data_IF_310612997378
#
_entry.id   IF_310612997378
#
_cell.length_a   1.000
_cell.length_b   1.000
_cell.length_c   1.000
_cell.angle_alpha   90.00
_cell.angle_beta   90.00
_cell.angle_gamma   90.00
#
_symmetry.space_group_name_H-M   'P 1'
#
loop_
_entity.id
_entity.type
_entity.pdbx_description
1 polymer ?
#
# COMPACT_ATOMS: atom_id res chain seq x y z
N UNK A 1 20.05 -4.04 49.32
CA UNK A 1 18.53 -3.78 49.20
C UNK A 1 18.12 -5.05 49.82
N UNK A 2 17.15 -5.02 50.82
CA UNK A 2 16.74 -6.27 51.56
C UNK A 2 16.05 -6.89 50.81
N UNK A 3 16.21 -8.55 50.97
CA UNK A 3 15.97 -9.83 49.84
C UNK A 3 14.07 -9.74 49.94
N UNK A 4 13.66 -9.08 51.51
CA UNK A 4 12.31 -9.31 51.63
C UNK A 4 11.49 -8.02 50.78
N UNK A 5 11.88 -6.95 50.39
CA UNK A 5 11.39 -6.24 49.76
C UNK A 5 11.49 -6.35 48.08
N UNK A 6 12.17 -7.28 47.89
CA UNK A 6 12.28 -8.40 46.08
C UNK A 6 11.01 -8.62 46.32
N UNK A 7 10.78 -9.76 47.47
CA UNK A 7 9.74 -10.90 47.50
C UNK A 7 8.25 -10.07 47.09
N UNK A 8 8.26 -9.45 48.19
CA UNK A 8 7.34 -8.48 48.32
C UNK A 8 6.83 -7.52 46.90
N UNK A 9 7.76 -6.97 46.31
CA UNK A 9 7.32 -6.50 44.99
C UNK A 9 6.63 -7.23 44.09
N UNK A 10 7.56 -8.63 43.92
CA UNK A 10 7.42 -9.88 43.26
C UNK A 10 5.86 -10.69 43.84
N UNK A 11 5.84 -10.31 44.81
CA UNK A 11 4.62 -10.99 45.38
C UNK A 11 3.44 -10.83 45.34
N UNK A 12 3.09 -9.01 45.04
CA UNK A 12 1.98 -8.65 44.88
C UNK A 12 1.80 -8.06 43.26
N UNK A 13 2.90 -8.13 42.44
CA UNK A 13 2.25 -7.59 40.77
C UNK A 13 2.61 -8.70 40.02
N UNK A 14 2.95 -9.74 40.37
CA UNK A 14 2.65 -11.28 39.52
C UNK A 14 1.13 -11.70 39.43
N UNK A 15 0.68 -11.90 40.41
CA UNK A 15 -0.46 -12.08 40.34
C UNK A 15 -1.68 -11.21 39.81
N UNK A 16 -1.77 -11.43 38.66
CA UNK A 16 -3.10 -11.34 37.67
C UNK A 16 -3.00 -11.85 36.12
N UNK A 17 -1.93 -11.16 35.41
CA UNK A 17 -1.47 -11.11 33.96
C UNK A 17 -1.85 -13.20 33.53
N UNK A 18 -2.87 -13.14 33.79
CA UNK A 18 -3.31 -14.86 33.25
C UNK A 18 -2.43 -14.98 32.18
N UNK A 19 -2.05 -15.91 31.70
CA UNK A 19 -1.26 -16.49 30.35
C UNK A 19 -2.06 -15.96 29.43
N UNK A 20 -3.24 -15.70 29.64
CA UNK A 20 -4.31 -15.91 28.65
C UNK A 20 -4.38 -14.34 28.35
N UNK A 21 -4.03 -13.10 29.22
CA UNK A 21 -3.91 -11.69 28.96
C UNK A 21 -2.54 -11.47 28.41
N UNK A 22 -1.98 -11.90 28.78
CA UNK A 22 -0.35 -12.09 27.99
C UNK A 22 -0.36 -12.08 26.93
N UNK A 23 -0.75 -13.11 26.62
CA UNK A 23 -1.17 -13.77 25.11
C UNK A 23 -1.43 -12.94 24.45
N UNK A 24 -3.09 -12.34 24.98
CA UNK A 24 -3.85 -11.22 23.89
C UNK A 24 -2.91 -10.06 24.04
N UNK A 25 -2.32 -9.82 24.69
CA UNK A 25 -1.72 -8.57 24.67
C UNK A 25 -0.20 -8.46 24.10
N UNK A 26 0.05 -9.68 23.49
CA UNK A 26 1.09 -9.79 22.72
C UNK A 26 0.83 -9.81 21.53
N UNK A 27 -0.57 -10.80 21.08
CA UNK A 27 -1.21 -10.82 19.68
C UNK A 27 -1.53 -9.49 19.27
N UNK A 28 -1.86 -8.65 20.49
CA UNK A 28 -2.32 -6.90 20.04
C UNK A 28 -1.36 -6.08 19.92
N UNK A 29 0.01 -6.29 20.16
CA UNK A 29 0.86 -5.42 19.81
C UNK A 29 1.34 -5.98 18.09
N UNK A 30 1.66 -7.30 17.67
CA UNK A 30 1.82 -7.77 16.99
C UNK A 30 1.04 -7.34 15.75
N UNK A 31 -0.48 -7.37 15.74
CA UNK A 31 -1.18 -7.09 15.45
C UNK A 31 -1.48 -5.54 14.74
N UNK A 32 -0.93 -4.68 15.94
CA UNK A 32 -0.80 -3.30 15.72
C UNK A 32 0.70 -2.78 14.92
N UNK A 33 1.71 -3.82 15.34
CA UNK A 33 2.63 -3.63 14.40
C UNK A 33 2.51 -3.94 12.74
N UNK A 34 1.46 -4.61 12.25
CA UNK A 34 0.94 -5.74 11.41
C UNK A 34 0.31 -4.49 10.52
N UNK A 35 -0.08 -3.42 10.88
CA UNK A 35 -1.49 -2.63 9.94
C UNK A 35 -0.49 -1.85 9.33
N UNK A 36 0.45 -2.14 8.59
CA UNK A 36 1.34 -1.20 7.74
C UNK A 36 -0.24 -1.06 6.89
N UNK A 37 -0.50 0.59 6.70
CA UNK A 37 -1.18 1.41 5.59
C UNK A 37 -0.58 1.07 4.35
N UNK A 38 -0.99 -0.13 3.67
CA UNK A 38 -0.64 0.12 2.55
C UNK A 38 -0.77 1.99 1.88
N UNK A 39 0.70 2.28 1.43
CA UNK A 39 0.77 3.98 1.29
C UNK A 39 0.37 3.78 -0.64
N UNK A 40 -1.19 4.28 -0.74
CA UNK A 40 -1.69 4.51 -2.06
C UNK A 40 -1.44 5.68 -2.28
N UNK A 41 -0.54 6.15 -3.71
CA UNK A 41 -0.50 6.98 -4.33
C UNK A 41 -1.83 7.55 -5.01
N UNK A 42 -2.68 6.58 -5.90
CA UNK A 42 -3.75 6.55 -6.27
C UNK A 42 -4.50 5.77 -6.46
N UNK A 43 -5.67 5.86 -6.27
CA UNK A 43 -6.69 4.82 -6.05
C UNK A 43 -7.34 3.80 -7.44
N UNK A 44 -6.47 2.93 -6.98
CA UNK A 44 -6.53 1.50 -7.98
C UNK A 44 -7.62 1.52 -8.81
N UNK A 45 -9.34 1.57 -7.90
CA UNK A 45 -10.19 1.60 -9.13
C UNK A 45 -10.32 2.79 -9.83
N UNK A 46 -9.99 3.99 -10.00
CA UNK A 46 -9.57 5.17 -9.96
C UNK A 46 -9.13 4.91 -11.71
N UNK A 47 -7.66 4.25 -11.29
CA UNK A 47 -6.74 4.34 -12.85
C UNK A 47 -7.29 3.10 -14.04
N UNK A 48 -7.48 2.38 -13.06
CA UNK A 48 -8.66 1.59 -13.86
C UNK A 48 -9.78 2.01 -14.46
N UNK A 49 -10.47 2.52 -14.12
CA UNK A 49 -11.26 3.37 -14.62
C UNK A 49 -10.62 4.58 -15.70
N UNK A 50 -10.00 5.08 -15.61
CA UNK A 50 -9.30 5.82 -16.57
C UNK A 50 -8.92 5.26 -17.90
N UNK A 51 -8.37 3.56 -17.22
CA UNK A 51 -7.85 2.84 -18.89
C UNK A 51 -8.63 2.12 -19.63
N UNK A 52 -9.78 2.03 -18.81
CA UNK A 52 -11.25 1.98 -19.79
C UNK A 52 -11.91 2.89 -20.71
N UNK A 53 -11.88 4.13 -19.65
CA UNK A 53 -12.25 5.22 -20.42
C UNK A 53 -11.35 5.52 -21.74
N UNK A 54 -9.92 5.74 -21.49
CA UNK A 54 -9.07 5.67 -22.75
C UNK A 54 -9.32 5.05 -23.77
N UNK A 55 -9.10 3.61 -23.41
CA UNK A 55 -9.46 2.22 -24.38
C UNK A 55 -10.74 2.54 -25.44
N UNK A 56 -11.52 2.74 -24.59
CA UNK A 56 -12.50 2.83 -25.01
C UNK A 56 -12.54 4.17 -26.68
N UNK A 57 -12.18 5.05 -25.74
CA UNK A 57 -12.34 6.42 -26.86
C UNK A 57 -11.34 6.17 -28.01
N UNK A 58 -10.13 5.42 -27.68
CA UNK A 58 -8.81 5.01 -28.80
C UNK A 58 -9.87 4.03 -29.73
N UNK A 59 -10.53 2.79 -29.02
CA UNK A 59 -11.39 2.10 -30.51
C UNK A 59 -12.69 3.18 -30.95
N UNK A 60 -12.89 3.37 -30.14
CA UNK A 60 -14.01 4.88 -30.86
C UNK A 60 -13.83 5.95 -32.06
N UNK A 61 -12.28 6.19 -31.98
CA UNK A 61 -11.99 6.83 -33.05
C UNK A 61 -10.90 6.21 -34.05
N UNK A 62 -10.34 5.01 -33.59
CA UNK A 62 -10.30 3.94 -34.66
C UNK A 62 -11.36 3.67 -35.67
N UNK A 63 -12.53 3.53 -34.81
CA UNK A 63 -13.89 2.82 -35.70
C UNK A 63 -14.57 3.68 -36.67
N UNK A 64 -14.43 5.25 -35.94
CA UNK A 64 -14.89 6.31 -37.09
C UNK A 64 -14.39 7.13 -37.91
N UNK A 65 -13.10 7.35 -37.57
CA UNK A 65 -12.46 8.46 -38.15
C UNK A 65 -11.51 7.72 -39.04
N UNK A 66 -10.78 6.56 -38.75
CA UNK A 66 -9.88 5.97 -39.42
C UNK A 66 -10.12 5.11 -40.49
N UNK A 67 -10.16 5.44 -42.20
CA UNK A 67 -10.78 4.29 -42.81
C UNK A 67 -9.72 2.83 -43.06
N UNK A 68 -8.56 3.25 -42.69
CA UNK A 68 -7.44 2.62 -42.42
C UNK A 68 -6.22 2.46 -42.14
N UNK A 69 -6.55 1.17 -40.94
CA UNK A 69 -5.02 1.30 -39.85
C UNK A 69 -4.17 1.31 -40.26
N UNK A 70 -3.08 2.69 -40.09
CA UNK A 70 -1.21 2.32 -40.23
C UNK A 70 -1.31 2.11 -38.74
N UNK A 71 0.12 1.15 -39.32
CA UNK A 71 0.56 0.58 -38.20
C UNK A 71 1.41 1.66 -36.88
N UNK A 72 1.28 2.79 -37.49
CA UNK A 72 2.03 3.68 -36.80
C UNK A 72 0.72 4.32 -35.97
N UNK A 73 -0.86 4.38 -36.46
CA UNK A 73 -1.65 4.75 -35.49
C UNK A 73 -1.64 3.40 -34.27
N UNK A 74 -1.76 2.69 -34.69
CA UNK A 74 -2.08 1.28 -33.96
C UNK A 74 -0.67 1.60 -32.48
N UNK A 75 0.65 1.68 -33.00
CA UNK A 75 1.56 1.88 -31.90
C UNK A 75 0.93 2.96 -30.65
N UNK A 76 1.27 4.00 -32.13
CA UNK A 76 0.33 5.03 -30.90
C UNK A 76 -1.01 5.12 -30.22
N UNK A 77 -2.06 4.48 -30.36
CA UNK A 77 -2.89 4.15 -29.56
C UNK A 77 -2.87 3.14 -28.50
N UNK A 78 -1.43 2.13 -28.92
CA UNK A 78 -1.48 0.95 -27.66
C UNK A 78 -0.71 2.15 -26.61
N UNK A 79 0.70 2.86 -27.20
CA UNK A 79 1.30 4.03 -26.16
C UNK A 79 0.04 4.69 -25.24
N UNK A 80 -0.93 5.45 -25.96
CA UNK A 80 -1.89 5.70 -25.08
C UNK A 80 -2.08 4.90 -23.97
N UNK A 81 -3.02 4.07 -24.27
CA UNK A 81 -3.61 2.88 -23.80
C UNK A 81 -2.71 2.37 -22.61
N UNK A 82 -1.26 2.64 -22.46
CA UNK A 82 -0.14 1.95 -21.67
C UNK A 82 -0.05 3.20 -20.50
N UNK A 83 -0.48 4.54 -20.93
CA UNK A 83 -0.29 5.23 -19.94
C UNK A 83 -0.81 5.25 -18.55
N UNK A 84 -1.92 4.58 -18.46
CA UNK A 84 -2.80 4.18 -17.15
C UNK A 84 -1.93 3.13 -16.58
N UNK A 85 -1.32 1.98 -16.73
CA UNK A 85 -0.71 0.96 -16.87
C UNK A 85 0.92 1.82 -15.85
N UNK A 86 1.23 2.41 -16.45
CA UNK A 86 2.65 3.23 -15.90
C UNK A 86 2.11 3.74 -14.75
N UNK A 87 0.76 4.14 -14.33
CA UNK A 87 0.54 4.94 -13.17
C UNK A 87 0.04 3.46 -11.91
N UNK A 88 0.26 2.37 -12.36
CA UNK A 88 -0.23 0.81 -11.36
C UNK A 88 1.11 1.06 -11.31
N UNK A 89 2.06 0.38 -12.35
CA UNK A 89 3.30 0.71 -11.89
C UNK A 89 4.34 1.37 -10.94
N UNK A 90 3.68 2.51 -11.28
CA UNK A 90 4.63 3.77 -9.58
C UNK A 90 3.81 3.11 -8.79
N UNK A 91 2.73 3.06 -8.43
CA UNK A 91 1.64 3.25 -6.90
C UNK A 91 2.00 1.90 -6.51
N UNK A 92 2.56 0.60 -7.56
CA UNK A 92 3.33 -0.53 -6.78
C UNK A 92 4.74 -0.36 -6.05
N UNK A 93 5.34 0.56 -7.17
CA UNK A 93 7.02 0.57 -6.87
C UNK A 93 6.92 1.78 -5.57
N UNK A 94 6.19 2.75 -5.28
CA UNK A 94 5.81 3.09 -4.10
C UNK A 94 5.34 2.76 -2.91
N UNK A 95 4.81 1.32 -3.08
CA UNK A 95 4.33 0.84 -2.27
C UNK A 95 5.42 -0.18 -1.30
N UNK A 96 6.07 -0.63 -2.30
CA UNK A 96 8.06 -0.95 -2.21
C UNK A 96 8.77 -0.41 -1.49
N UNK A 97 8.65 1.19 -1.53
CA UNK A 97 10.03 2.03 -0.98
C UNK A 97 9.61 2.04 0.42
N UNK A 98 10.48 1.63 1.36
CA UNK A 98 10.87 1.57 2.91
C UNK A 98 10.10 2.43 3.40
N UNK A 99 9.77 2.19 4.55
CA UNK A 99 9.30 3.34 5.65
C UNK A 99 10.72 4.41 6.03
N UNK A 100 11.31 3.66 6.45
CA UNK A 100 12.35 4.12 6.59
C UNK A 100 13.01 6.09 6.04
N UNK A 101 12.72 5.72 4.94
CA UNK A 101 13.27 6.94 3.88
C UNK A 101 12.53 8.53 4.07
N UNK A 102 11.13 8.62 4.58
CA UNK A 102 10.67 9.53 4.86
C UNK A 102 11.28 10.20 6.41
N UNK A 103 11.45 9.68 7.35
CA UNK A 103 11.72 10.16 8.59
C UNK A 103 12.68 11.33 8.60
N UNK A 104 13.67 10.95 7.70
CA UNK A 104 14.93 11.93 7.49
C UNK A 104 14.63 12.86 6.83
N UNK A 105 12.94 13.10 5.92
CA UNK A 105 13.05 14.73 5.24
C UNK A 105 12.11 15.29 5.69
N UNK A 106 11.90 15.12 7.32
CA UNK A 106 11.38 16.19 8.32
C UNK A 106 12.35 16.71 9.30
N UNK A 107 13.75 16.12 8.95
CA UNK A 107 14.18 16.52 10.09
C UNK A 107 15.46 17.43 9.62
N UNK A 108 15.31 18.42 8.42
CA UNK A 108 16.25 19.26 8.02
C UNK A 108 15.37 20.78 8.05
#
# INVERSE_FOLDING_TARGET
MKEENIKKLLSNDLKKISSKNFNEEIIRQLNLAKKKEKRILFDQNYIIKLFLIISFLVIVISLKIVEELTETEIIIGLFICALPMYFMVLNKIYQLKPQNFQNNENLN
#
